data_IF_042423790244
#
_entry.id   IF_042423790244
#
_cell.length_a   1.000
_cell.length_b   1.000
_cell.length_c   1.000
_cell.angle_alpha   90.00
_cell.angle_beta   90.00
_cell.angle_gamma   90.00
#
_symmetry.space_group_name_H-M   'P 1'
#
loop_
_entity.id
_entity.type
_entity.pdbx_description
1 polymer ?
#
# COMPACT_ATOMS: atom_id res chain seq x y z
N UNK A 1 32.91 -19.02 -5.36
CA UNK A 1 32.19 -19.01 -4.63
C UNK A 1 30.48 -19.33 -5.16
N UNK A 2 29.41 -19.34 -4.40
CA UNK A 2 28.16 -19.11 -5.16
C UNK A 2 27.63 -17.45 -4.27
N UNK A 3 27.16 -16.79 -5.82
CA UNK A 3 26.81 -15.81 -5.80
C UNK A 3 24.81 -15.79 -5.23
N UNK A 4 24.74 -15.47 -4.13
CA UNK A 4 23.70 -15.38 -3.04
C UNK A 4 22.98 -14.40 -3.35
N UNK A 5 21.34 -14.63 -3.70
CA UNK A 5 20.73 -13.60 -4.41
C UNK A 5 20.56 -12.45 -2.93
N UNK A 6 20.28 -12.79 -2.03
CA UNK A 6 20.05 -11.67 -0.60
C UNK A 6 21.15 -10.87 -0.78
N UNK A 7 21.29 -10.10 -1.49
CA UNK A 7 22.09 -8.78 -1.50
C UNK A 7 21.15 -7.70 -1.41
N UNK A 8 20.77 -6.88 -1.36
CA UNK A 8 19.67 -5.60 -1.74
C UNK A 8 20.29 -5.02 -1.29
N UNK A 9 20.49 -4.15 -2.45
CA UNK A 9 21.26 -2.89 -2.96
C UNK A 9 20.48 -2.01 -4.37
N UNK A 10 19.87 -0.95 -4.30
CA UNK A 10 18.97 0.09 -4.84
C UNK A 10 20.09 1.48 -5.41
N UNK A 11 21.18 1.18 -4.98
CA UNK A 11 22.17 2.40 -5.69
C UNK A 11 21.91 2.81 -6.80
N UNK A 12 21.76 3.81 -7.25
CA UNK A 12 20.98 4.28 -8.60
C UNK A 12 19.67 4.21 -9.26
N UNK A 13 19.03 3.24 -8.42
CA UNK A 13 17.36 3.04 -8.53
C UNK A 13 16.59 4.32 -7.64
N UNK A 14 15.73 4.87 -9.03
CA UNK A 14 14.67 5.51 -8.15
C UNK A 14 13.30 4.78 -8.20
N UNK A 15 13.17 5.21 -6.42
CA UNK A 15 11.81 4.57 -6.11
C UNK A 15 10.62 5.69 -5.84
N UNK A 16 9.36 5.56 -6.48
CA UNK A 16 8.53 6.56 -6.55
C UNK A 16 7.25 5.58 -5.35
N UNK A 17 7.30 6.37 -4.45
CA UNK A 17 6.62 6.00 -3.93
C UNK A 17 4.98 6.83 -3.46
N UNK A 18 3.58 6.58 -3.54
CA UNK A 18 2.55 7.12 -3.37
C UNK A 18 1.92 6.77 -1.77
N UNK A 19 1.15 7.63 -1.20
CA UNK A 19 0.58 7.93 0.31
C UNK A 19 2.19 7.62 0.79
N UNK A 20 2.94 8.48 0.27
CA UNK A 20 4.48 8.37 1.60
C UNK A 20 4.56 8.86 2.85
N UNK A 21 3.62 9.84 2.79
CA UNK A 21 3.19 10.67 4.32
C UNK A 21 2.44 9.68 5.21
N UNK A 22 1.84 8.37 4.54
CA UNK A 22 1.22 7.37 5.90
C UNK A 22 2.58 6.78 6.85
N UNK A 23 2.02 5.69 7.18
CA UNK A 23 3.03 4.75 8.34
C UNK A 23 3.46 4.00 7.05
N UNK A 24 2.89 3.12 6.76
CA UNK A 24 3.19 2.00 5.91
C UNK A 24 4.48 2.53 4.81
N UNK A 25 3.87 3.25 3.98
CA UNK A 25 4.43 4.21 3.09
C UNK A 25 5.75 5.00 3.24
N UNK A 26 5.82 5.75 4.10
CA UNK A 26 6.50 6.18 4.95
C UNK A 26 7.98 5.04 5.28
N UNK A 27 7.38 4.29 6.45
CA UNK A 27 8.35 3.34 6.67
C UNK A 27 9.23 2.89 5.29
N UNK A 28 8.51 2.29 4.14
CA UNK A 28 8.70 1.74 2.67
C UNK A 28 10.15 2.49 2.33
N UNK A 29 9.59 4.37 2.18
CA UNK A 29 10.53 5.17 1.92
C UNK A 29 11.90 4.95 2.51
N UNK A 30 11.62 5.15 3.78
CA UNK A 30 12.89 5.05 4.30
C UNK A 30 14.09 3.47 4.53
N UNK A 31 13.02 2.57 4.01
CA UNK A 31 13.97 1.50 3.74
C UNK A 31 14.85 1.22 2.54
N UNK A 32 14.08 1.47 1.11
CA UNK A 32 14.36 2.14 0.01
C UNK A 32 15.93 2.77 0.11
N UNK A 33 15.53 4.23 1.01
CA UNK A 33 16.34 4.88 1.32
C UNK A 33 17.84 4.46 1.78
N UNK A 34 17.60 3.83 2.75
CA UNK A 34 18.34 2.68 3.22
C UNK A 34 19.44 1.71 2.64
N UNK A 35 18.72 1.83 1.82
CA UNK A 35 19.36 0.35 0.71
C UNK A 35 19.99 1.45 -0.54
N UNK A 36 20.54 2.55 -0.61
CA UNK A 36 20.64 3.35 -1.60
C UNK A 36 20.22 3.68 -2.54
N UNK A 37 18.68 3.94 -2.85
CA UNK A 37 17.77 4.23 -3.64
C UNK A 37 17.38 5.48 -3.40
N UNK A 38 17.61 6.06 -4.93
CA UNK A 38 16.70 7.43 -4.34
C UNK A 38 15.15 7.63 -4.60
N UNK A 39 14.29 8.61 -3.91
CA UNK A 39 13.16 8.10 -3.55
C UNK A 39 12.43 9.43 -3.49
N UNK A 40 11.39 9.42 -4.14
CA UNK A 40 10.14 10.17 -4.71
C UNK A 40 9.10 9.93 -4.15
N UNK A 41 8.83 10.75 -2.62
CA UNK A 41 7.81 10.75 -1.82
C UNK A 41 6.56 11.30 -2.09
N UNK A 42 5.52 10.52 -2.86
CA UNK A 42 4.05 11.27 -2.99
C UNK A 42 2.98 10.97 -2.01
N UNK A 43 2.58 12.29 -1.85
CA UNK A 43 1.23 12.21 -1.21
C UNK A 43 0.35 13.87 -1.51
N UNK A 44 -0.56 13.47 -0.85
CA UNK A 44 -1.77 14.37 -0.51
C UNK A 44 -1.34 15.47 0.29
N UNK A 45 -0.87 15.11 1.37
CA UNK A 45 -0.33 15.83 2.46
C UNK A 45 1.15 16.22 1.98
N UNK A 46 1.34 17.38 1.65
CA UNK A 46 2.89 18.16 1.46
C UNK A 46 3.16 18.35 2.31
N UNK A 47 2.97 18.71 3.37
CA UNK A 47 3.73 19.09 4.75
C UNK A 47 4.56 17.58 5.06
N UNK A 48 3.26 16.35 5.24
CA UNK A 48 3.88 15.14 5.81
C UNK A 48 5.29 14.11 4.59
N UNK A 49 4.99 15.10 3.03
CA UNK A 49 6.11 14.01 2.50
C UNK A 49 7.51 14.91 2.63
N UNK A 50 7.31 16.50 3.05
CA UNK A 50 8.07 17.22 2.64
C UNK A 50 9.19 16.86 4.26
N UNK A 51 8.69 16.98 4.97
CA UNK A 51 9.38 16.47 6.56
C UNK A 51 9.94 15.13 6.30
N UNK A 52 9.40 14.19 5.72
CA UNK A 52 9.98 12.66 5.31
C UNK A 52 10.90 12.96 4.65
N UNK A 53 11.11 13.69 3.77
CA UNK A 53 12.30 14.21 2.85
C UNK A 53 13.72 14.47 3.58
N UNK A 54 13.06 15.76 4.09
CA UNK A 54 13.97 16.68 5.18
C UNK A 54 15.08 16.11 6.13
N UNK A 55 14.33 14.69 6.75
CA UNK A 55 14.62 14.00 7.81
C UNK A 55 15.51 13.11 7.23
N UNK A 56 15.10 12.51 6.01
CA UNK A 56 15.98 11.55 5.03
C UNK A 56 17.31 12.04 4.48
N UNK A 57 17.34 13.49 4.21
CA UNK A 57 18.26 14.77 3.69
C UNK A 57 19.60 14.30 4.66
N UNK A 58 18.77 14.57 6.30
CA UNK A 58 19.37 14.99 6.93
C UNK A 58 20.23 13.72 7.63
N UNK A 59 19.77 12.66 7.32
CA UNK A 59 20.44 11.27 7.57
C UNK A 59 21.32 11.18 6.39
N UNK A 60 21.69 11.97 5.43
CA UNK A 60 22.68 11.78 4.03
C UNK A 60 22.03 11.00 3.27
N UNK A 61 20.59 10.73 2.95
CA UNK A 61 19.89 9.89 1.73
C UNK A 61 19.33 11.11 0.83
N UNK A 62 19.01 10.26 -0.44
CA UNK A 62 18.51 11.02 -1.35
C UNK A 62 16.82 10.88 -0.87
N UNK A 63 16.29 12.30 -1.27
CA UNK A 63 14.75 11.76 -0.96
C UNK A 63 14.49 13.35 -1.07
N UNK A 64 12.83 13.16 -2.08
CA UNK A 64 12.02 14.52 -2.27
C UNK A 64 10.76 14.20 -2.24
N UNK A 65 10.07 15.16 -1.56
CA UNK A 65 8.55 15.33 -1.31
C UNK A 65 7.93 15.83 -2.63
N UNK A 66 6.83 15.14 -3.03
CA UNK A 66 5.93 15.75 -4.21
C UNK A 66 4.32 15.56 -3.71
N UNK A 67 3.49 17.17 -3.84
CA UNK A 67 2.37 16.63 -3.54
C UNK A 67 1.80 16.28 -4.31
N UNK A 68 1.25 14.99 -4.44
CA UNK A 68 0.37 14.39 -5.88
C UNK A 68 -1.14 14.29 -5.13
N UNK A 69 -1.99 14.03 -6.33
CA UNK A 69 -3.44 14.02 -6.34
C UNK A 69 -3.23 12.46 -7.05
N UNK A 70 -3.48 11.37 -6.41
CA UNK A 70 -3.27 10.27 -7.15
C UNK A 70 -4.34 10.32 -8.39
N UNK A 71 -5.63 10.65 -8.33
CA UNK A 71 -6.55 10.73 -9.02
C UNK A 71 -7.11 11.64 -10.11
N UNK A 72 -5.83 12.63 -10.07
CA UNK A 72 -5.75 13.61 -11.02
C UNK A 72 -4.59 13.06 -11.78
N UNK A 73 -4.90 13.21 -13.28
CA UNK A 73 -3.78 12.41 -14.21
C UNK A 73 -3.04 14.06 -14.74
N UNK A 74 -3.55 14.85 -15.04
CA UNK A 74 -2.27 16.36 -15.24
C UNK A 74 -1.60 16.66 -14.06
N UNK A 75 -2.01 16.56 -12.59
CA UNK A 75 -1.17 16.41 -11.38
C UNK A 75 -0.16 15.37 -11.41
N UNK A 76 -0.64 13.90 -11.87
CA UNK A 76 0.19 12.49 -11.73
C UNK A 76 1.55 12.96 -13.08
N UNK A 77 1.04 13.69 -14.23
CA UNK A 77 2.13 14.23 -15.66
C UNK A 77 3.26 15.23 -14.65
N UNK A 78 2.20 15.83 -14.38
CA UNK A 78 3.41 17.06 -13.55
C UNK A 78 4.48 16.73 -13.00
N UNK A 79 4.15 15.84 -11.96
CA UNK A 79 4.87 15.49 -10.91
C UNK A 79 5.99 14.62 -11.48
N UNK A 80 5.31 13.43 -12.62
CA UNK A 80 6.30 12.35 -13.41
C UNK A 80 7.43 13.12 -13.22
N UNK A 81 7.11 14.27 -14.64
CA UNK A 81 8.59 15.18 -15.07
C UNK A 81 8.75 15.72 -13.92
N UNK A 82 8.59 16.48 -12.85
CA UNK A 82 9.56 16.70 -12.16
C UNK A 82 10.29 15.85 -11.50
N UNK A 83 9.91 14.31 -11.31
CA UNK A 83 10.69 13.57 -10.70
C UNK A 83 11.69 12.88 -11.85
N UNK A 84 11.51 13.18 -13.10
CA UNK A 84 12.43 12.76 -14.13
C UNK A 84 13.27 13.77 -13.82
N UNK A 85 13.36 14.83 -13.58
CA UNK A 85 14.10 15.92 -13.87
C UNK A 85 15.07 16.30 -12.67
N UNK A 86 14.47 15.44 -11.74
CA UNK A 86 15.43 16.13 -10.31
C UNK A 86 15.92 14.63 -9.64
N UNK A 87 15.49 13.13 -10.00
CA UNK A 87 16.00 11.98 -9.57
C UNK A 87 16.15 11.32 -10.77
N UNK A 88 16.09 11.01 -11.86
CA UNK A 88 15.58 10.32 -13.20
C UNK A 88 14.65 9.54 -13.19
N UNK A 89 14.89 8.49 -14.15
CA UNK A 89 13.26 7.56 -14.79
C UNK A 89 12.86 6.63 -13.30
N UNK A 90 11.98 6.70 -13.22
CA UNK A 90 10.92 5.92 -12.05
C UNK A 90 11.88 4.23 -12.62
N UNK A 91 12.50 3.49 -11.61
CA UNK A 91 12.82 2.04 -11.24
C UNK A 91 11.72 1.46 -10.53
N UNK A 92 11.52 1.68 -9.99
CA UNK A 92 10.39 0.79 -8.82
C UNK A 92 9.43 2.08 -8.61
N UNK A 93 7.81 1.64 -8.76
CA UNK A 93 6.87 2.18 -8.53
C UNK A 93 5.75 1.37 -7.05
N UNK A 94 5.78 2.49 -6.18
CA UNK A 94 4.98 1.45 -5.08
C UNK A 94 3.83 2.50 -4.82
N UNK A 95 2.57 1.41 -5.52
CA UNK A 95 1.06 2.08 -5.33
C UNK A 95 0.57 1.90 -3.66
N UNK A 96 0.94 3.42 -2.90
CA UNK A 96 0.67 2.70 -1.59
C UNK A 96 -0.82 3.90 -1.03
N UNK A 97 -1.34 4.70 -2.16
CA UNK A 97 -2.23 5.64 -1.45
C UNK A 97 -3.53 4.96 -1.99
N UNK A 98 -4.36 4.77 -0.48
CA UNK A 98 -5.28 3.91 -0.22
C UNK A 98 -6.25 4.54 1.19
N UNK A 99 -7.23 3.97 1.56
CA UNK A 99 -8.33 4.42 2.83
C UNK A 99 -9.42 3.94 2.33
N UNK A 100 -10.61 3.84 3.67
CA UNK A 100 -11.57 3.33 4.01
C UNK A 100 -12.11 5.09 3.97
N UNK A 101 -13.47 4.58 3.64
CA UNK A 101 -14.76 6.26 3.94
C UNK A 101 -15.68 5.68 5.04
N UNK A 102 -16.12 6.53 6.27
CA UNK A 102 -17.24 6.12 6.87
C UNK A 102 -18.64 6.13 6.43
N UNK A 103 -18.74 6.96 5.60
CA UNK A 103 -19.99 6.57 4.67
C UNK A 103 -19.97 5.59 3.85
N UNK A 104 -19.12 4.56 4.23
CA UNK A 104 -19.16 3.20 2.93
C UNK A 104 -18.97 1.83 4.26
N UNK A 105 -19.36 2.55 5.34
CA UNK A 105 -19.19 1.32 6.21
C UNK A 105 -20.52 1.13 7.71
N UNK A 106 -21.03 -0.15 7.53
CA UNK A 106 -22.03 0.02 8.50
C UNK A 106 -21.70 -0.14 9.54
N UNK A 107 -22.49 0.50 10.30
CA UNK A 107 -22.57 -0.10 11.92
C UNK A 107 -22.59 -1.09 12.74
N UNK A 108 -22.96 -2.44 12.07
CA UNK A 108 -23.24 -3.82 12.25
C UNK A 108 -22.36 -4.66 11.79
N UNK A 109 -21.89 -5.80 12.81
CA UNK A 109 -21.41 -6.83 11.44
C UNK A 109 -22.67 -7.39 10.56
N UNK A 110 -23.31 -7.45 11.18
CA UNK A 110 -24.92 -8.66 10.83
C UNK A 110 -25.77 -8.21 10.71
N UNK A 111 -26.61 -8.16 9.69
CA UNK A 111 -28.35 -7.38 9.38
C UNK A 111 -28.95 -7.20 10.53
N UNK A 112 -29.22 -8.65 11.23
CA UNK A 112 -30.16 -8.73 12.22
C UNK A 112 -29.91 -8.19 13.52
N UNK A 113 -28.37 -7.65 13.41
CA UNK A 113 -28.03 -6.52 14.64
C UNK A 113 -28.30 -5.15 14.42
N UNK A 114 -28.71 -4.90 13.47
CA UNK A 114 -29.00 -3.40 12.90
C UNK A 114 -30.17 -2.60 13.73
N UNK A 115 -29.37 -1.55 14.07
CA UNK A 115 -30.78 -0.99 15.20
C UNK A 115 -30.93 0.58 14.37
N UNK A 116 -32.20 0.67 14.61
CA UNK A 116 -32.55 2.39 13.88
C UNK A 116 -31.42 3.68 13.83
N UNK A 117 -30.85 3.63 14.94
CA UNK A 117 -29.74 4.82 14.91
C UNK A 117 -28.59 4.23 14.11
N UNK A 118 -28.27 2.80 13.66
CA UNK A 118 -27.24 2.28 13.06
C UNK A 118 -27.50 2.32 11.67
N UNK A 119 -26.27 2.52 10.66
CA UNK A 119 -25.88 2.40 9.51
C UNK A 119 -26.00 0.80 9.04
N UNK A 120 -27.00 0.29 8.92
CA UNK A 120 -27.25 -0.87 7.70
C UNK A 120 -26.74 -1.01 6.24
N UNK A 121 -26.15 -2.02 5.78
CA UNK A 121 -26.33 -1.69 4.55
C UNK A 121 -26.65 -1.39 2.90
N UNK A 122 -28.22 -0.79 3.41
CA UNK A 122 -29.39 -0.22 2.93
C UNK A 122 -29.13 1.27 2.58
N UNK A 123 -28.41 1.96 3.99
CA UNK A 123 -28.12 3.01 3.97
C UNK A 123 -26.43 3.55 3.91
N UNK A 124 -25.98 2.73 2.90
CA UNK A 124 -24.29 2.76 2.18
C UNK A 124 -24.66 3.91 1.42
N UNK A 125 -23.70 5.08 1.42
CA UNK A 125 -23.16 6.36 1.05
C UNK A 125 -23.12 5.65 -0.85
N UNK A 126 -23.71 5.76 -1.69
CA UNK A 126 -23.21 5.59 -2.88
C UNK A 126 -21.81 6.99 -3.35
N UNK A 127 -21.50 7.76 -2.72
CA UNK A 127 -20.48 8.58 -3.14
C UNK A 127 -19.90 8.17 -2.21
N UNK A 128 -19.38 7.48 -0.87
CA UNK A 128 -19.01 7.45 0.09
C UNK A 128 -18.38 6.10 -0.97
N UNK A 129 -18.95 5.04 -1.28
CA UNK A 129 -18.45 4.01 -2.05
C UNK A 129 -17.77 4.53 -3.18
N UNK A 130 -17.79 5.14 -4.23
CA UNK A 130 -17.43 5.84 -5.38
C UNK A 130 -16.11 5.67 -4.48
N UNK A 131 -16.02 6.95 -4.02
CA UNK A 131 -14.82 7.48 -3.20
C UNK A 131 -13.74 6.18 -2.86
N UNK A 132 -14.04 5.61 -2.52
CA UNK A 132 -13.32 4.23 -2.28
C UNK A 132 -12.65 3.27 -2.97
N UNK A 133 -13.80 3.06 -4.64
CA UNK A 133 -13.54 2.77 -5.37
C UNK A 133 -12.14 3.49 -6.21
N UNK A 134 -11.95 4.67 -6.43
CA UNK A 134 -11.73 5.65 -6.67
C UNK A 134 -10.55 5.80 -5.64
N UNK A 135 -10.10 6.14 -4.97
CA UNK A 135 -8.88 6.41 -4.25
C UNK A 135 -8.23 5.07 -4.43
N UNK A 136 -8.45 3.83 -3.99
CA UNK A 136 -7.65 2.49 -3.92
C UNK A 136 -7.49 1.92 -5.27
N UNK A 137 -8.23 1.60 -6.29
CA UNK A 137 -8.30 1.19 -7.59
C UNK A 137 -7.86 2.35 -8.17
N UNK A 138 -8.77 3.27 -8.40
CA UNK A 138 -8.01 4.25 -9.33
C UNK A 138 -6.49 4.98 -9.22
N UNK A 139 -6.49 5.08 -7.78
CA UNK A 139 -5.46 5.47 -7.37
C UNK A 139 -3.92 4.79 -7.45
N UNK A 140 -4.17 3.33 -7.59
CA UNK A 140 -3.23 2.59 -7.97
C UNK A 140 -3.16 2.24 -9.43
N UNK A 141 -4.07 2.43 -10.50
CA UNK A 141 -3.87 2.31 -11.98
C UNK A 141 -3.32 4.20 -12.58
N UNK A 142 -3.78 5.08 -12.06
CA UNK A 142 -3.30 5.98 -12.71
C UNK A 142 -2.16 6.28 -12.48
N UNK A 143 -1.08 6.18 -11.39
CA UNK A 143 0.00 6.12 -11.30
C UNK A 143 1.04 5.35 -11.70
N UNK A 144 0.48 4.09 -12.02
CA UNK A 144 0.97 2.94 -12.79
C UNK A 144 0.98 3.55 -14.21
N UNK A 145 0.02 4.16 -15.18
CA UNK A 145 -0.24 4.86 -16.27
C UNK A 145 1.08 6.21 -16.11
N UNK A 146 1.04 6.72 -15.37
CA UNK A 146 2.08 8.10 -15.14
C UNK A 146 3.59 7.23 -15.17
N UNK A 147 3.91 6.46 -14.15
CA UNK A 147 4.87 6.23 -13.93
C UNK A 147 5.74 4.58 -14.83
N UNK A 148 5.48 3.72 -15.35
CA UNK A 148 5.36 2.55 -15.69
C UNK A 148 6.03 2.57 -17.10
N UNK A 149 5.65 3.75 -17.92
CA UNK A 149 6.09 3.85 -19.33
C UNK A 149 7.47 4.34 -18.97
N UNK A 150 8.03 4.89 -18.12
CA UNK A 150 9.67 4.83 -17.70
C UNK A 150 10.59 3.39 -17.75
N UNK A 151 9.64 2.48 -17.10
CA UNK A 151 10.45 1.07 -17.25
C UNK A 151 10.45 0.25 -18.61
N UNK A 152 9.34 0.78 -19.88
CA UNK A 152 8.96 -0.17 -20.68
C UNK A 152 10.86 -0.81 -21.64
N UNK A 153 11.64 0.23 -21.70
CA UNK A 153 12.92 0.12 -21.96
C UNK A 153 13.58 -0.85 -21.23
N UNK A 154 13.66 -0.47 -19.99
CA UNK A 154 14.88 -0.94 -19.26
C UNK A 154 14.06 -1.92 -18.09
N UNK A 155 12.88 -2.52 -18.22
CA UNK A 155 12.18 -3.16 -17.30
C UNK A 155 12.19 -2.43 -16.06
N UNK A 156 12.07 -3.26 -14.79
CA UNK A 156 11.46 -2.45 -13.88
C UNK A 156 10.58 -2.78 -12.58
N UNK A 157 10.23 -2.87 -11.68
CA UNK A 157 9.23 -3.26 -10.71
C UNK A 157 7.85 -2.08 -10.51
N UNK A 158 6.75 -3.17 -10.27
CA UNK A 158 5.48 -2.16 -9.81
C UNK A 158 5.27 -3.20 -8.49
N UNK A 159 5.08 -2.66 -7.20
CA UNK A 159 4.76 -3.42 -6.18
C UNK A 159 2.83 -2.49 -5.31
N UNK A 160 2.10 -2.91 -5.46
CA UNK A 160 0.57 -2.73 -5.14
C UNK A 160 0.51 -2.90 -3.54
N UNK A 161 0.12 -2.05 -2.99
CA UNK A 161 -0.51 -2.28 -1.46
C UNK A 161 -1.88 -2.78 -1.34
N UNK A 162 -2.18 -4.21 -1.55
CA UNK A 162 -3.42 -4.88 -1.36
C UNK A 162 -4.08 -4.81 -0.07
N UNK A 163 -4.21 -5.65 1.06
CA UNK A 163 -5.25 -5.92 2.09
C UNK A 163 -5.31 -7.58 1.95
N UNK A 164 -5.37 -7.96 3.58
CA UNK A 164 -5.89 -9.42 3.70
C UNK A 164 -7.36 -9.46 3.98
N UNK A 165 -7.74 -8.06 3.61
CA UNK A 165 -9.54 -7.95 3.09
C UNK A 165 -9.67 -8.42 1.54
N UNK A 166 -8.55 -8.48 0.96
CA UNK A 166 -8.50 -9.06 -0.35
C UNK A 166 -9.22 -10.24 -0.32
N UNK A 167 -8.94 -11.54 0.41
CA UNK A 167 -8.52 -12.86 0.67
C UNK A 167 -9.97 -12.84 1.46
N UNK A 168 -9.89 -12.51 2.57
CA UNK A 168 -11.01 -12.53 3.49
C UNK A 168 -12.01 -11.06 4.12
N UNK A 169 -13.01 -11.10 3.21
CA UNK A 169 -13.47 -9.69 3.30
C UNK A 169 -13.51 -9.35 4.57
N UNK A 170 -13.91 -8.40 5.53
CA UNK A 170 -14.32 -7.95 6.55
C UNK A 170 -15.65 -7.31 6.82
N UNK A 171 -16.38 -7.83 7.57
CA UNK A 171 -17.25 -7.08 8.21
C UNK A 171 -17.63 -5.51 7.85
N UNK A 172 -18.93 -5.12 7.88
CA UNK A 172 -18.84 -3.08 7.81
C UNK A 172 -18.01 -2.88 6.64
N UNK A 173 -16.74 -3.24 6.00
CA UNK A 173 -16.27 -2.28 5.18
C UNK A 173 -16.39 -3.28 3.84
N UNK A 174 -17.95 -3.60 2.87
CA UNK A 174 -17.79 -3.51 1.66
C UNK A 174 -16.55 -3.27 0.93
N UNK A 175 -16.84 -2.13 0.54
CA UNK A 175 -16.45 -1.13 -0.73
C UNK A 175 -14.92 -1.15 -0.54
N UNK A 176 -14.34 -0.85 0.78
CA UNK A 176 -13.13 -0.95 1.07
C UNK A 176 -12.45 -2.75 0.44
N UNK A 177 -12.75 -3.97 0.48
CA UNK A 177 -12.73 -4.95 0.79
C UNK A 177 -12.88 -5.80 -0.39
N UNK A 178 -13.98 -5.07 -1.35
CA UNK A 178 -13.71 -5.63 -3.24
C UNK A 178 -13.06 -4.67 -3.56
N UNK A 179 -12.55 -3.33 -3.40
CA UNK A 179 -11.32 -2.64 -4.04
C UNK A 179 -10.28 -3.02 -3.47
N UNK A 180 -10.10 -3.28 -2.96
CA UNK A 180 -8.69 -4.30 -2.55
C UNK A 180 -8.56 -5.37 -3.30
N UNK A 181 -9.48 -6.11 -3.48
CA UNK A 181 -9.72 -7.74 -4.38
C UNK A 181 -9.53 -7.10 -5.76
N UNK A 182 -10.08 -6.26 -6.12
CA UNK A 182 -9.83 -5.11 -7.26
C UNK A 182 -8.03 -4.94 -7.60
N UNK A 183 -7.56 -4.40 -6.63
CA UNK A 183 -6.01 -4.50 -6.59
C UNK A 183 -5.53 -5.57 -6.78
N UNK A 184 -5.41 -6.77 -5.98
CA UNK A 184 -5.40 -7.99 -6.40
C UNK A 184 -4.99 -8.41 -7.58
N UNK A 185 -6.72 -8.80 -8.14
CA UNK A 185 -6.85 -8.90 -9.86
C UNK A 185 -6.27 -7.88 -10.39
N UNK A 186 -6.02 -7.04 -10.39
CA UNK A 186 -5.19 -5.52 -11.58
C UNK A 186 -3.43 -5.60 -11.17
N UNK A 187 -3.36 -6.46 -10.45
CA UNK A 187 -1.45 -6.91 -9.76
C UNK A 187 -1.63 -8.08 -11.56
N UNK A 188 -2.06 -9.43 -11.08
CA UNK A 188 -2.24 -10.18 -12.17
C UNK A 188 -2.22 -9.54 -13.41
N UNK A 189 -3.21 -9.11 -13.63
CA UNK A 189 -3.34 -8.16 -15.23
C UNK A 189 -2.40 -7.62 -15.38
N UNK A 190 -1.60 -6.64 -14.88
CA UNK A 190 -0.60 -5.93 -14.94
C UNK A 190 -0.11 -7.05 -15.22
N UNK A 191 0.54 -7.78 -14.44
CA UNK A 191 1.70 -8.81 -14.48
C UNK A 191 1.85 -9.52 -15.92
N UNK A 192 0.83 -10.36 -16.31
CA UNK A 192 0.19 -10.58 -17.77
C UNK A 192 0.37 -9.25 -18.42
N UNK A 193 -0.15 -8.29 -18.80
CA UNK A 193 -0.03 -7.62 -20.02
C UNK A 193 1.69 -6.95 -20.36
N UNK A 194 2.37 -6.88 -19.02
CA UNK A 194 3.78 -6.66 -18.93
C UNK A 194 4.95 -7.49 -19.48
N UNK A 195 4.71 -8.77 -19.27
CA UNK A 195 5.32 -9.76 -19.28
C UNK A 195 6.48 -10.03 -20.97
N UNK A 196 6.30 -9.51 -21.73
CA UNK A 196 7.04 -8.74 -22.51
C UNK A 196 8.30 -8.03 -22.45
N UNK A 197 7.63 -6.69 -21.45
CA UNK A 197 9.09 -5.65 -21.26
C UNK A 197 9.58 -5.74 -20.07
N UNK A 198 9.79 -6.71 -19.24
CA UNK A 198 10.90 -7.19 -17.92
C UNK A 198 10.02 -5.88 -17.02
N UNK A 199 8.90 -5.32 -16.95
CA UNK A 199 8.34 -5.06 -15.51
C UNK A 199 7.59 -6.29 -14.93
N UNK A 200 8.02 -6.31 -13.94
CA UNK A 200 7.64 -7.28 -12.46
C UNK A 200 6.20 -6.25 -11.59
N UNK A 201 5.42 -7.02 -12.15
CA UNK A 201 4.27 -6.32 -10.88
C UNK A 201 3.74 -7.19 -9.82
N UNK A 202 3.75 -7.32 -8.59
CA UNK A 202 3.46 -7.79 -7.56
C UNK A 202 2.76 -6.59 -6.46
N UNK A 203 2.19 -7.70 -5.70
CA UNK A 203 1.32 -7.08 -4.35
C UNK A 203 2.14 -7.99 -2.89
N UNK A 204 1.43 -6.74 -1.85
CA UNK A 204 1.38 -7.39 -0.23
C UNK A 204 -0.19 -6.80 0.18
N UNK A 205 -0.23 -7.83 0.64
CA UNK A 205 -1.42 -7.53 1.85
C UNK A 205 -1.46 -7.83 2.94
N UNK A 206 -0.99 -6.63 3.30
CA UNK A 206 -0.88 -6.50 4.54
C UNK A 206 -2.08 -6.83 5.62
N UNK A 207 -1.71 -7.63 7.15
CA UNK A 207 -2.93 -7.65 7.47
C UNK A 207 -3.08 -6.51 8.60
N UNK A 208 -3.55 -6.24 10.21
CA UNK A 208 -4.14 -5.70 10.86
C UNK A 208 -3.03 -4.39 11.43
N UNK A 209 -2.63 -3.42 11.23
CA UNK A 209 -1.53 -2.23 11.76
C UNK A 209 -2.25 -1.51 12.59
N UNK A 210 -1.82 -1.50 13.89
CA UNK A 210 -2.03 -0.11 14.70
C UNK A 210 -1.27 1.27 13.83
N UNK A 211 -2.18 2.24 13.81
CA UNK A 211 -1.51 3.55 12.99
C UNK A 211 -2.19 4.73 13.97
N UNK A 212 -2.16 5.84 14.04
CA UNK A 212 -2.77 7.74 14.57
C UNK A 212 -3.97 7.31 14.18
N UNK A 213 -4.57 6.71 12.90
CA UNK A 213 -5.79 7.00 12.13
C UNK A 213 -6.48 6.18 13.04
N UNK A 214 -6.30 4.98 13.37
CA UNK A 214 -7.09 3.52 14.15
C UNK A 214 -6.69 3.27 15.69
N UNK A 215 -6.18 4.14 15.80
CA UNK A 215 -5.60 3.66 17.39
C UNK A 215 -6.47 3.94 18.21
N UNK A 216 -7.88 4.85 18.14
CA UNK A 216 -9.30 4.96 19.09
C UNK A 216 -9.99 3.98 18.66
N UNK A 217 -9.93 3.67 17.91
CA UNK A 217 -10.64 2.43 16.89
C UNK A 217 -10.65 0.78 18.05
N UNK A 218 -8.93 0.77 17.95
CA UNK A 218 -8.89 -0.52 18.63
C UNK A 218 -8.18 -0.84 20.50
N UNK A 219 -7.98 0.77 20.52
CA UNK A 219 -7.63 0.77 22.48
C UNK A 219 -8.64 1.79 23.00
N UNK A 220 -9.13 1.50 23.90
CA UNK A 220 -9.82 2.72 25.35
C UNK A 220 -8.95 3.87 25.31
N UNK A 221 -9.19 4.68 25.81
CA UNK A 221 -8.80 5.51 26.65
C UNK A 221 -7.31 5.77 27.92
N UNK A 222 -7.93 4.69 28.24
CA UNK A 222 -7.03 3.80 29.28
C UNK A 222 -5.51 2.97 28.81
N UNK A 223 -5.85 2.86 27.35
CA UNK A 223 -4.98 1.81 26.29
C UNK A 223 -5.12 0.61 26.76
N UNK A 224 -6.20 -0.25 27.50
CA UNK A 224 -6.75 -1.23 27.04
C UNK A 224 -7.60 -1.70 25.48
N UNK A 225 -7.56 -2.94 25.29
CA UNK A 225 -7.86 -3.24 24.09
C UNK A 225 -9.82 -3.05 23.68
N UNK A 226 -9.93 -2.66 23.04
CA UNK A 226 -11.64 -2.53 22.42
C UNK A 226 -12.29 -3.94 22.43
N UNK A 227 -13.54 -4.10 22.21
CA UNK A 227 -13.72 -5.45 21.83
C UNK A 227 -13.91 -5.86 20.40
N UNK A 228 -13.60 -4.49 19.62
CA UNK A 228 -12.99 -4.93 18.75
C UNK A 228 -11.59 -5.16 17.98
N UNK A 229 -10.94 -4.60 18.81
CA UNK A 229 -9.30 -4.97 18.98
C UNK A 229 -9.36 -6.61 19.62
N UNK A 230 -9.96 -6.79 20.36
CA UNK A 230 -9.76 -8.52 21.27
C UNK A 230 -10.97 -9.57 19.87
N UNK A 231 -11.51 -9.01 19.42
CA UNK A 231 -11.63 -9.86 18.08
C UNK A 231 -10.99 -10.13 17.11
N UNK A 232 -10.19 -8.98 16.58
CA UNK A 232 -9.13 -9.14 15.50
C UNK A 232 -7.91 -9.98 16.22
N UNK A 233 -7.30 -9.41 17.05
CA UNK A 233 -6.33 -10.92 18.01
C UNK A 233 -6.64 -12.33 18.24
N UNK A 234 -8.10 -12.44 18.46
CA UNK A 234 -8.90 -13.73 18.69
C UNK A 234 -8.81 -14.70 17.23
N UNK A 235 -8.97 -13.65 16.26
CA UNK A 235 -8.96 -14.08 14.95
C UNK A 235 -7.78 -14.23 14.42
N UNK A 236 -6.75 -13.84 14.91
CA UNK A 236 -5.11 -13.65 14.17
C UNK A 236 -4.61 -15.08 15.03
N UNK A 237 -3.94 -15.70 14.12
CA UNK A 237 -2.95 -17.07 15.19
C UNK A 237 -2.19 -16.63 15.89
N UNK A 238 -1.28 -15.49 15.26
CA UNK A 238 -0.01 -15.10 15.92
C UNK A 238 -0.41 -14.35 17.12
N UNK A 239 -2.05 -13.55 17.56
CA UNK A 239 -2.50 -12.87 19.13
C UNK A 239 -1.95 -11.39 18.87
N UNK A 240 -1.41 -10.67 17.59
CA UNK A 240 -0.53 -9.46 17.80
C UNK A 240 -0.97 -8.71 16.29
N UNK A 241 -0.86 -7.74 16.51
CA UNK A 241 -0.74 -6.56 15.17
C UNK A 241 0.37 -6.79 14.18
N UNK A 242 0.17 -6.37 13.16
CA UNK A 242 1.26 -6.29 12.41
C UNK A 242 2.37 -5.04 12.51
N UNK A 243 3.21 -4.91 12.96
CA UNK A 243 4.10 -3.57 12.64
C UNK A 243 4.76 -3.34 11.10
N UNK A 244 5.02 -1.73 10.79
CA UNK A 244 5.24 -1.53 9.33
C UNK A 244 6.54 -2.35 9.08
N UNK A 245 7.41 -2.52 9.88
CA UNK A 245 8.65 -3.03 10.01
C UNK A 245 9.14 -4.69 9.30
N UNK A 246 7.65 -4.93 9.66
CA UNK A 246 7.92 -6.53 9.30
C UNK A 246 7.26 -6.31 7.87
N UNK A 247 6.99 -5.78 7.26
CA UNK A 247 6.24 -5.40 5.81
C UNK A 247 7.54 -5.17 5.05
N UNK A 248 8.87 -4.61 5.50
CA UNK A 248 9.84 -4.13 4.57
C UNK A 248 11.10 -5.18 3.88
N UNK A 249 10.94 -6.33 4.78
CA UNK A 249 11.88 -7.36 4.14
C UNK A 249 11.14 -7.91 2.73
N UNK A 250 9.74 -8.09 2.82
CA UNK A 250 8.94 -8.35 1.67
C UNK A 250 8.79 -7.67 0.89
N UNK A 251 8.68 -6.44 1.04
CA UNK A 251 8.39 -5.11 -0.28
C UNK A 251 10.03 -5.09 -1.03
N UNK A 252 11.16 -5.40 0.02
CA UNK A 252 12.65 -4.86 -0.58
C UNK A 252 12.80 -6.12 -1.32
N UNK A 253 12.55 -7.45 -0.85
CA UNK A 253 12.58 -8.63 -1.74
C UNK A 253 11.62 -8.63 -2.91
N UNK A 254 10.53 -8.25 -2.87
CA UNK A 254 9.80 -8.52 -4.33
C UNK A 254 10.08 -7.39 -5.36
N UNK A 255 10.59 -6.12 -5.10
CA UNK A 255 11.20 -5.12 -5.40
C UNK A 255 12.93 -5.47 -6.27
N UNK A 256 13.47 -6.37 -5.56
CA UNK A 256 15.09 -6.51 -5.97
C UNK A 256 14.71 -7.51 -7.31
N UNK A 257 15.45 -6.98 -8.24
CA UNK A 257 15.59 -7.75 -9.42
C UNK A 257 16.61 -9.30 -9.80
N UNK A 258 17.24 -9.44 -8.81
CA UNK A 258 17.97 -10.56 -8.34
C UNK A 258 17.01 -11.31 -8.20
N UNK A 259 16.78 -10.92 -6.66
CA UNK A 259 16.32 -11.87 -5.69
C UNK A 259 14.66 -12.54 -6.06
N UNK A 260 14.06 -11.39 -7.14
CA UNK A 260 12.92 -12.02 -7.24
C UNK A 260 12.39 -11.74 -9.00
N UNK A 261 13.47 -12.20 -10.04
CA UNK A 261 13.76 -11.96 -11.17
C UNK A 261 12.66 -12.83 -12.10
N UNK A 262 12.03 -14.12 -11.15
CA UNK A 262 10.74 -14.68 -11.73
C UNK A 262 9.59 -14.90 -10.95
N UNK A 263 9.39 -13.47 -10.29
CA UNK A 263 8.28 -13.65 -9.52
C UNK A 263 7.58 -12.48 -9.85
N UNK A 264 6.88 -12.53 -10.43
CA UNK A 264 5.50 -11.46 -11.03
C UNK A 264 3.55 -12.03 -10.55
N UNK A 265 2.73 -11.31 -10.58
CA UNK A 265 1.62 -11.84 -10.20
C UNK A 265 1.55 -12.06 -8.91
N UNK A 266 1.98 -12.15 -7.84
CA UNK A 266 2.13 -12.24 -6.72
C UNK A 266 1.13 -11.49 -5.60
N UNK A 267 0.37 -11.89 -5.02
CA UNK A 267 -0.53 -11.47 -3.82
C UNK A 267 0.19 -12.04 -2.32
N UNK A 268 1.31 -11.29 -1.68
CA UNK A 268 1.84 -12.26 -0.69
C UNK A 268 0.95 -11.02 0.71
N UNK A 269 0.34 -12.08 1.01
CA UNK A 269 -0.15 -11.79 2.88
C UNK A 269 1.40 -12.06 3.76
N UNK A 270 0.93 -10.86 4.69
CA UNK A 270 1.56 -10.35 5.69
C UNK A 270 0.52 -9.70 7.01
N UNK A 271 0.57 -10.88 7.66
CA UNK A 271 -1.04 -10.88 8.37
C UNK A 271 -0.67 -11.69 9.63
N UNK A 272 0.05 -12.32 9.96
CA UNK A 272 0.06 -12.74 10.98
C UNK A 272 -0.94 -14.15 11.04
N UNK A 273 -1.28 -14.61 10.06
CA UNK A 273 -1.64 -15.70 9.58
C UNK A 273 -3.73 -15.56 9.58
N UNK A 274 -3.91 -14.28 9.48
CA UNK A 274 -5.12 -14.04 9.52
C UNK A 274 -6.14 -14.65 8.28
N UNK A 275 -5.13 -14.40 7.32
CA UNK A 275 -6.40 -14.48 5.90
C UNK A 275 -5.86 -16.20 5.66
N UNK A 276 -4.94 -16.98 6.50
CA UNK A 276 -5.19 -18.62 6.86
C UNK A 276 -6.34 -18.97 7.58
N UNK A 277 -6.37 -18.35 8.46
CA UNK A 277 -7.28 -19.03 9.80
C UNK A 277 -9.01 -18.99 9.40
N UNK A 278 -9.23 -20.28 9.77
CA UNK A 278 -10.54 -21.17 9.30
C UNK A 278 -11.93 -20.60 10.29
N UNK A 279 -10.64 -20.14 11.66
CA UNK A 279 -11.85 -20.02 12.70
C UNK A 279 -12.00 -21.28 14.01
N UNK A 280 -11.02 -22.68 13.58
CA UNK A 280 -11.33 -23.29 14.11
C UNK A 280 -9.64 -24.16 14.16
#
# INVERSE_FOLDING_TARGET
MMNLPLHIDYTGKVVVITGAGGLICGAMARAFAQCGAKVAALDLNEEAVQKLADELCAEGFICKGYKANVLDPEVLEAVHAQVLADLGKCNILVNGAGGNNPRATTSNEYHHEATPEGKSFFDLDASGVDFVFKLNFQGTLLPTQAFAKDMLEDGGCILNISSMNAYTPLTKIPAYSAAKAGVSNFTQWLATHFAGTNIRCNAIAPGFLVSAQNYSLLFNEDGTPTARSAKILNGTPCHRYVNAEELLGATLFLCDDRSASAITGVVLPIDCGFAAYSGV
#
